data_IF_239087039960
#
_entry.id   IF_239087039960
#
_cell.length_a   1.000
_cell.length_b   1.000
_cell.length_c   1.000
_cell.angle_alpha   90.00
_cell.angle_beta   90.00
_cell.angle_gamma   90.00
#
_symmetry.space_group_name_H-M   'P 1'
#
loop_
_entity.id
_entity.type
_entity.pdbx_description
1 polymer ?
#
# COMPACT_ATOMS: atom_id res chain seq x y z
N UNK A 1 11.98 22.92 16.48
CA UNK A 1 11.81 22.25 15.59
C UNK A 1 11.73 20.43 15.46
N UNK A 2 10.69 20.37 16.59
CA UNK A 2 10.32 18.72 17.00
C UNK A 2 9.38 18.38 15.47
N UNK A 3 9.90 17.99 14.57
CA UNK A 3 8.96 17.51 13.75
C UNK A 3 8.41 16.07 13.72
N UNK A 4 6.97 15.93 14.28
CA UNK A 4 6.27 14.78 15.00
C UNK A 4 6.56 13.93 13.55
N UNK A 5 7.11 13.21 13.71
CA UNK A 5 7.58 12.11 12.53
C UNK A 5 6.25 11.37 12.65
N UNK A 6 5.39 11.60 11.59
CA UNK A 6 4.17 10.79 11.55
C UNK A 6 4.29 9.33 11.87
N UNK A 7 3.83 9.25 12.98
CA UNK A 7 4.19 7.11 13.12
C UNK A 7 3.57 6.48 12.27
N UNK A 8 3.91 6.12 11.17
CA UNK A 8 3.51 5.80 10.02
C UNK A 8 3.59 6.09 8.98
N UNK A 9 4.45 7.07 8.71
CA UNK A 9 5.30 7.32 7.44
C UNK A 9 6.35 6.96 7.18
N UNK A 10 7.00 6.37 7.85
CA UNK A 10 8.32 5.86 7.85
C UNK A 10 8.82 4.11 7.04
N UNK A 11 9.43 4.61 5.79
CA UNK A 11 9.67 3.16 5.28
C UNK A 11 11.39 3.27 5.41
N UNK A 12 11.94 3.85 5.97
CA UNK A 12 13.35 3.47 6.10
C UNK A 12 13.89 2.50 6.71
N UNK A 13 12.99 1.72 7.90
CA UNK A 13 13.01 0.22 8.47
C UNK A 13 12.67 -0.46 7.32
N UNK A 14 12.01 -0.82 6.40
CA UNK A 14 11.85 -1.37 5.50
C UNK A 14 12.93 -1.73 4.33
N UNK A 15 13.53 -0.07 3.90
CA UNK A 15 14.59 0.15 3.33
C UNK A 15 15.60 -1.27 3.84
N UNK A 16 15.91 -0.95 4.82
CA UNK A 16 17.05 -1.04 5.27
C UNK A 16 17.14 -3.08 5.54
N UNK A 17 15.90 -3.04 6.00
CA UNK A 17 15.99 -5.03 5.94
C UNK A 17 16.01 -5.16 4.47
N UNK A 18 15.03 -4.99 3.46
CA UNK A 18 15.42 -5.23 2.42
C UNK A 18 16.91 -4.91 1.53
N UNK A 19 17.50 -4.22 1.98
CA UNK A 19 19.37 -3.97 1.61
C UNK A 19 20.12 -5.10 2.06
N UNK A 20 19.79 -5.25 3.07
CA UNK A 20 20.57 -6.44 4.12
C UNK A 20 19.93 -7.76 3.96
N UNK A 21 18.59 -8.24 3.59
CA UNK A 21 18.44 -9.41 2.91
C UNK A 21 18.85 -9.50 1.88
N UNK A 22 18.50 -8.40 0.42
CA UNK A 22 18.63 -9.21 -0.93
C UNK A 22 19.47 -8.69 -1.60
N UNK A 23 20.80 -7.82 -1.08
CA UNK A 23 21.32 -7.20 -1.76
C UNK A 23 20.88 -5.70 -2.68
N UNK A 24 22.11 -6.02 -3.79
CA UNK A 24 22.16 -4.89 -4.89
C UNK A 24 20.83 -4.86 -5.56
N UNK A 25 20.50 -5.75 -5.75
CA UNK A 25 18.67 -5.62 -6.71
C UNK A 25 17.53 -5.59 -5.68
N UNK A 26 17.95 -5.27 -4.50
CA UNK A 26 16.49 -5.75 -3.20
C UNK A 26 14.99 -5.39 -4.15
N UNK A 27 15.30 -4.12 -4.74
CA UNK A 27 13.74 -3.27 -5.10
C UNK A 27 13.11 -3.76 -5.68
N UNK A 28 13.33 -4.91 -6.85
CA UNK A 28 13.09 -5.74 -7.84
C UNK A 28 12.82 -7.22 -7.39
N UNK A 29 13.31 -7.65 -6.59
CA UNK A 29 13.08 -9.00 -5.77
C UNK A 29 11.85 -9.40 -5.65
N UNK A 30 11.08 -9.21 -5.24
CA UNK A 30 9.80 -9.32 -4.90
C UNK A 30 8.60 -8.52 -5.70
N UNK A 31 7.27 -8.62 -5.75
CA UNK A 31 6.26 -7.69 -6.04
C UNK A 31 5.88 -7.18 -4.57
N UNK A 32 5.70 -5.64 -4.87
CA UNK A 32 5.18 -4.61 -4.12
C UNK A 32 3.72 -4.64 -4.05
N UNK A 33 2.83 -5.19 -3.26
CA UNK A 33 1.09 -5.22 -3.44
C UNK A 33 1.00 -4.01 -2.65
N UNK A 34 0.38 -3.07 -2.64
CA UNK A 34 -0.64 -1.88 -1.97
C UNK A 34 -2.34 -2.11 -1.45
N UNK A 35 -2.43 -2.78 -0.63
CA UNK A 35 -3.46 -2.92 0.48
C UNK A 35 -4.60 -1.92 0.02
N UNK A 36 -5.48 -2.02 -0.43
CA UNK A 36 -6.71 -0.72 0.11
C UNK A 36 -8.21 -0.75 0.05
N UNK A 37 -8.92 -0.56 0.70
CA UNK A 37 -10.47 -1.19 0.78
C UNK A 37 -10.38 -1.02 2.47
N UNK A 38 -11.85 -2.13 2.45
CA UNK A 38 -11.53 -2.35 4.16
C UNK A 38 -10.77 -2.33 5.24
N UNK A 39 -10.47 -1.45 6.00
CA UNK A 39 -9.36 -1.50 6.68
C UNK A 39 -9.59 -2.71 8.01
N UNK A 40 -11.03 -2.90 8.53
CA UNK A 40 -11.10 -4.43 8.88
C UNK A 40 -10.97 -5.70 8.44
N UNK A 41 -11.22 -6.43 7.11
CA UNK A 41 -10.91 -6.46 6.21
C UNK A 41 -9.33 -7.27 6.26
N UNK A 42 -8.75 -5.86 5.85
CA UNK A 42 -7.19 -6.05 5.63
C UNK A 42 -6.67 -6.62 7.06
N UNK A 43 -7.06 -6.09 8.04
CA UNK A 43 -6.28 -6.10 9.41
C UNK A 43 -6.61 -7.66 9.76
N UNK A 44 -7.63 -8.10 9.74
CA UNK A 44 -7.86 -9.06 9.82
C UNK A 44 -7.32 -10.21 9.02
N UNK A 45 -7.29 -10.12 7.64
CA UNK A 45 -6.07 -10.95 6.58
C UNK A 45 -4.67 -10.69 6.87
N UNK A 46 -4.20 -9.46 7.73
CA UNK A 46 -2.54 -9.49 7.91
C UNK A 46 -2.42 -8.74 9.23
N UNK A 47 -3.14 -9.55 10.07
CA UNK A 47 -3.14 -9.03 11.58
C UNK A 47 -1.80 -7.85 12.03
N UNK A 48 -0.45 -8.28 11.22
CA UNK A 48 1.03 -7.36 11.61
C UNK A 48 0.52 -6.09 10.71
N UNK A 49 -0.14 -5.80 9.89
CA UNK A 49 0.30 -4.36 9.07
C UNK A 49 -0.65 -3.36 10.15
N UNK A 50 -1.61 -3.93 11.47
CA UNK A 50 -1.62 -3.39 12.65
C UNK A 50 -1.06 -2.31 13.14
N UNK A 51 0.90 -2.71 13.54
CA UNK A 51 1.29 -2.39 14.28
C UNK A 51 2.09 -1.61 13.21
N UNK A 52 2.64 -1.75 11.78
CA UNK A 52 3.84 -2.03 11.10
C UNK A 52 3.22 -1.56 9.45
N UNK A 53 3.41 -0.45 8.97
CA UNK A 53 2.83 0.02 7.35
C UNK A 53 3.50 -0.97 6.59
N UNK A 54 3.94 -2.29 6.28
CA UNK A 54 4.24 -3.11 5.81
C UNK A 54 4.42 -4.68 6.42
N UNK A 55 4.11 -5.78 5.51
CA UNK A 55 4.23 -7.07 5.78
C UNK A 55 5.30 -7.53 4.60
N UNK A 56 6.27 -8.74 4.78
CA UNK A 56 7.29 -9.25 3.92
C UNK A 56 6.74 -11.02 4.17
N UNK A 57 5.74 -11.04 3.13
CA UNK A 57 6.05 -12.58 2.95
C UNK A 57 7.08 -13.37 1.84
N UNK A 58 6.81 -14.96 1.53
CA UNK A 58 7.66 -15.35 0.79
C UNK A 58 7.34 -15.01 -0.62
N UNK A 59 6.40 -14.80 -1.02
CA UNK A 59 6.10 -14.35 -2.22
C UNK A 59 6.00 -13.23 -2.47
N UNK A 60 5.81 -11.88 -1.53
CA UNK A 60 5.13 -10.43 -1.95
C UNK A 60 5.66 -9.89 -0.42
N UNK A 61 5.75 -8.43 -0.89
CA UNK A 61 5.91 -7.45 0.08
C UNK A 61 4.21 -6.53 -0.25
N UNK A 62 3.82 -6.61 0.96
CA UNK A 62 2.37 -6.06 1.22
C UNK A 62 2.49 -4.95 2.22
N UNK A 63 1.88 -3.91 1.59
CA UNK A 63 1.95 -2.78 1.58
C UNK A 63 0.60 -2.17 2.49
N UNK A 64 0.64 -1.49 3.60
CA UNK A 64 -0.88 -1.03 3.77
C UNK A 64 -0.34 0.31 4.95
N UNK A 65 -1.51 0.94 4.78
CA UNK A 65 -1.07 2.61 6.13
C UNK A 65 -2.70 2.96 6.16
N UNK A 66 -2.92 2.37 7.62
CA UNK A 66 -3.93 2.77 7.88
C UNK A 66 -4.66 4.35 7.36
N UNK A 67 -5.97 4.50 6.45
CA UNK A 67 -6.56 5.27 5.97
C UNK A 67 -6.39 6.98 6.85
N UNK A 68 -5.78 7.98 7.05
CA UNK A 68 -6.06 8.88 7.34
C UNK A 68 -7.42 9.80 7.63
N UNK A 69 -8.69 9.36 6.24
CA UNK A 69 -9.93 9.92 5.92
C UNK A 69 -10.87 8.60 4.82
N UNK A 70 -11.76 8.19 4.90
CA UNK A 70 -12.75 7.69 4.14
C UNK A 70 -11.35 7.28 2.90
N UNK A 71 -11.29 5.73 3.56
CA UNK A 71 -10.32 4.79 2.35
C UNK A 71 -9.06 5.79 1.34
N UNK A 72 -8.49 6.58 1.79
CA UNK A 72 -7.58 6.94 1.36
C UNK A 72 -6.31 6.71 2.40
N UNK A 73 -5.18 6.13 1.67
CA UNK A 73 -3.76 5.95 1.98
C UNK A 73 -3.37 7.85 2.51
N UNK A 74 -2.34 7.63 3.26
CA UNK A 74 -1.54 8.75 3.80
C UNK A 74 -0.78 9.62 2.53
N UNK A 75 -0.87 10.55 1.95
CA UNK A 75 -0.19 11.15 0.80
C UNK A 75 0.89 11.67 1.11
N UNK A 76 1.59 11.80 2.52
CA UNK A 76 2.92 11.71 2.76
C UNK A 76 3.72 10.53 3.01
N UNK A 77 2.71 9.50 3.74
CA UNK A 77 3.06 7.80 3.30
C UNK A 77 3.33 7.41 1.84
N UNK A 78 2.37 8.04 0.83
CA UNK A 78 2.70 7.74 -0.52
C UNK A 78 3.89 8.04 -1.05
N UNK A 79 4.05 9.00 -1.01
CA UNK A 79 5.10 10.39 -0.99
C UNK A 79 6.71 9.25 -0.97
N UNK A 80 6.39 8.96 0.48
CA UNK A 80 8.12 7.90 0.95
C UNK A 80 8.32 6.85 -0.37
N UNK A 81 6.64 6.07 -0.20
CA UNK A 81 6.53 5.42 -1.02
C UNK A 81 7.29 4.87 -2.56
N UNK A 82 6.71 6.04 -2.97
CA UNK A 82 7.65 7.06 -4.13
C UNK A 82 8.75 7.34 -4.29
N UNK A 83 9.42 7.77 -3.29
CA UNK A 83 10.75 8.06 -3.12
C UNK A 83 11.47 6.45 -3.04
N UNK A 84 11.32 5.57 -2.22
CA UNK A 84 11.81 4.20 -1.97
C UNK A 84 11.67 3.51 -3.28
N UNK A 85 10.94 3.51 -4.38
CA UNK A 85 10.97 2.63 -5.72
C UNK A 85 10.41 3.50 -6.77
N UNK A 86 11.28 4.72 -6.87
CA UNK A 86 10.45 5.78 -8.32
C UNK A 86 10.02 5.07 -9.46
N UNK A 87 10.28 4.30 -9.96
CA UNK A 87 9.76 3.98 -11.43
C UNK A 87 8.97 2.89 -11.35
N UNK A 88 8.29 2.48 -10.25
CA UNK A 88 7.36 1.21 -9.91
C UNK A 88 7.31 1.38 -8.35
N UNK A 89 6.37 2.18 -8.01
CA UNK A 89 6.31 2.12 -6.61
C UNK A 89 6.27 0.77 -5.92
N UNK A 90 4.54 0.32 -7.04
CA UNK A 90 4.06 -1.03 -6.77
C UNK A 90 3.95 -1.58 -7.83
N UNK A 91 3.64 -3.13 -7.78
CA UNK A 91 3.71 -3.99 -8.92
C UNK A 91 1.97 -4.21 -9.21
N UNK A 92 1.59 -3.93 -8.25
CA UNK A 92 -0.34 -4.18 -7.85
C UNK A 92 -0.66 -3.45 -6.91
N UNK A 93 -2.28 -2.80 -6.67
CA UNK A 93 -3.19 -2.09 -6.22
C UNK A 93 -4.18 -3.74 -5.90
N UNK A 94 -4.39 -3.99 -4.42
CA UNK A 94 -5.76 -5.16 -3.99
C UNK A 94 -6.32 -4.36 -3.16
N UNK A 95 -7.38 -4.63 -3.96
CA UNK A 95 -8.62 -3.89 -3.50
C UNK A 95 -9.29 -5.23 -2.66
N UNK A 96 -9.15 -4.68 -1.10
CA UNK A 96 -9.98 -5.86 0.08
C UNK A 96 -11.44 -5.13 0.52
N UNK A 97 -12.64 -6.22 -0.13
CA UNK A 97 -13.42 -5.61 -0.16
C UNK A 97 -14.19 -6.63 1.25
N UNK A 98 -15.34 -6.13 1.93
CA UNK A 98 -16.01 -7.21 2.68
C UNK A 98 -16.50 -8.45 1.99
N UNK A 99 -16.45 -9.55 2.47
CA UNK A 99 -16.64 -10.76 2.09
C UNK A 99 -18.50 -11.43 1.99
N UNK A 100 -19.25 -10.36 2.97
CA UNK A 100 -20.78 -10.07 2.77
C UNK A 100 -20.95 -9.24 1.25
N UNK A 101 -19.93 -8.72 1.08
CA UNK A 101 -20.51 -7.72 -0.46
C UNK A 101 -19.64 -8.30 -1.78
N UNK A 102 -19.63 -10.20 -1.83
CA UNK A 102 -19.03 -10.42 -2.89
C UNK A 102 -20.20 -11.21 -3.91
N UNK A 103 -20.99 -10.20 -4.11
CA UNK A 103 -21.56 -10.23 -5.36
C UNK A 103 -20.54 -9.33 -6.50
N UNK A 104 -20.16 -9.85 -7.60
CA UNK A 104 -19.60 -9.51 -8.45
C UNK A 104 -20.45 -8.54 -9.55
N UNK A 105 -20.76 -7.33 -8.97
CA UNK A 105 -21.71 -6.14 -9.71
C UNK A 105 -20.19 -5.72 -10.14
N UNK A 106 -19.65 -6.23 -11.27
CA UNK A 106 -19.07 -4.65 -12.32
C UNK A 106 -20.26 -3.61 -12.51
N UNK A 107 -20.45 -3.00 -11.70
CA UNK A 107 -21.16 -1.72 -10.96
C UNK A 107 -20.09 -0.43 -12.17
N UNK A 108 -20.59 -0.39 -13.55
CA UNK A 108 -19.45 0.47 -14.46
C UNK A 108 -20.35 1.50 -14.24
N UNK A 109 -20.30 2.33 -12.86
CA UNK A 109 -20.82 3.74 -12.49
C UNK A 109 -19.25 3.91 -11.52
N UNK A 110 -19.47 5.88 -11.67
CA UNK A 110 -18.21 6.23 -11.31
C UNK A 110 -18.71 5.89 -9.32
N UNK A 111 -17.94 4.86 -9.27
CA UNK A 111 -18.25 4.42 -7.55
C UNK A 111 -16.93 5.48 -7.00
N UNK A 112 -16.76 5.48 -6.04
CA UNK A 112 -15.88 6.38 -4.56
C UNK A 112 -14.64 5.17 -4.64
N UNK A 113 -14.51 3.94 -5.13
CA UNK A 113 -13.80 3.17 -4.92
C UNK A 113 -12.74 3.30 -6.47
N UNK A 114 -13.46 3.71 -8.13
CA UNK A 114 -13.05 4.28 -8.96
C UNK A 114 -12.04 5.16 -8.94
N UNK A 115 -12.68 6.80 -8.43
CA UNK A 115 -12.24 7.26 -7.86
C UNK A 115 -10.58 6.97 -7.05
N UNK A 116 -10.78 6.58 -5.86
CA UNK A 116 -9.87 5.93 -5.23
C UNK A 116 -8.75 5.35 -6.06
N UNK A 117 -8.56 4.81 -6.83
CA UNK A 117 -7.97 3.72 -7.43
C UNK A 117 -7.25 4.71 -8.58
N UNK A 118 -8.01 5.52 -9.20
CA UNK A 118 -7.48 6.71 -9.89
C UNK A 118 -6.72 7.73 -9.38
N UNK A 119 -6.98 8.13 -8.34
CA UNK A 119 -5.99 8.98 -7.16
C UNK A 119 -4.78 8.31 -6.70
N UNK A 120 -4.92 6.94 -6.37
CA UNK A 120 -3.71 5.99 -6.40
C UNK A 120 -2.88 5.92 -7.68
N UNK A 121 -3.67 5.53 -8.46
CA UNK A 121 -2.92 5.43 -9.87
C UNK A 121 -2.01 6.47 -10.23
N UNK A 122 -2.53 7.85 -10.25
CA UNK A 122 -2.09 9.26 -10.69
C UNK A 122 -0.91 9.00 -9.76
N UNK A 123 -1.01 8.98 -8.20
CA UNK A 123 -0.14 9.76 -7.22
C UNK A 123 1.16 8.64 -7.64
N UNK A 124 0.90 7.64 -8.30
CA UNK A 124 2.10 6.45 -8.22
C UNK A 124 2.23 6.46 -9.97
N UNK A 125 2.01 7.76 -10.53
CA UNK A 125 2.29 7.72 -12.26
C UNK A 125 2.22 6.13 -12.52
N UNK A 126 1.32 5.44 -12.16
CA UNK A 126 1.02 4.08 -12.69
C UNK A 126 0.20 4.60 -14.36
N UNK A 127 0.24 3.56 -15.51
CA UNK A 127 -0.47 3.46 -16.50
C UNK A 127 -0.12 1.62 -16.70
N UNK A 128 -0.95 1.47 -16.53
CA UNK A 128 -1.29 -0.34 -16.84
C UNK A 128 -0.75 -0.14 -18.69
#
# INVERSE_FOLDING_TARGET
>A
DSGTKVVGADLDPLRQWLRESNGLRWRYRQPWLLLTGNDTAITSLVPELKNQCWHITDDAILLWQKPVAEGRPDDTWLRELYKLRRRRPVDAIVVVGDAASNAPTPSRGTNAAGIQLAHIASRLRWSA
#
